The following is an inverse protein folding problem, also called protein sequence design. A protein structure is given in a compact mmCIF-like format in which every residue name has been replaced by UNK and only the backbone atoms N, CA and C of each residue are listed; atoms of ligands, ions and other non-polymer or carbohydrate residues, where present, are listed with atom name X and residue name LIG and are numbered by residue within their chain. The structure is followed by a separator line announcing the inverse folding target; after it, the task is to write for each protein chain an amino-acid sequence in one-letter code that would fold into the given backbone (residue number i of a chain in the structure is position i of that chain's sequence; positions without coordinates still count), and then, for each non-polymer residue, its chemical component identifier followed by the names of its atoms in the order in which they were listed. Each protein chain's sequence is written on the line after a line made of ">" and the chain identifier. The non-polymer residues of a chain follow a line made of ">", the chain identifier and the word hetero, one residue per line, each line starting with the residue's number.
data_IF_655035240287
#
_entry.id   IF_655035240287
#
_cell.length_a   1.000
_cell.length_b   1.000
_cell.length_c   1.000
_cell.angle_alpha   90.00
_cell.angle_beta   90.00
_cell.angle_gamma   90.00
#
_symmetry.space_group_name_H-M   'P 1'
#
loop_
_entity.id
_entity.type
_entity.pdbx_description
1 polymer ?
#
# COMPACT_ATOMS: atom_id res chain seq x y z
N UNK A 1 8.67 -9.95 -0.56
CA UNK A 1 8.27 -9.20 -1.41
C UNK A 1 6.73 -9.59 -1.95
N UNK A 2 6.52 -10.76 -2.84
CA UNK A 2 5.46 -10.91 -3.43
C UNK A 2 4.23 -11.07 -2.22
N UNK A 3 4.64 -11.43 -1.36
CA UNK A 3 3.82 -11.70 -0.28
C UNK A 3 3.38 -10.39 0.63
N UNK A 4 4.10 -9.80 0.63
CA UNK A 4 3.91 -8.46 1.42
C UNK A 4 3.07 -7.47 0.34
N UNK A 5 3.21 -7.48 -0.75
CA UNK A 5 2.51 -6.97 -2.02
C UNK A 5 1.29 -7.10 -2.02
N UNK A 6 1.19 -8.71 -1.97
CA UNK A 6 0.00 -9.57 -1.52
C UNK A 6 -1.59 -8.67 -0.80
N UNK A 7 -0.52 -8.78 0.43
CA UNK A 7 -1.25 -8.62 1.83
C UNK A 7 -1.53 -6.88 1.61
N UNK A 8 -1.01 -6.24 1.29
CA UNK A 8 -1.09 -4.64 1.14
C UNK A 8 -2.32 -4.10 0.14
N UNK A 9 -3.05 -5.03 -0.93
CA UNK A 9 -3.81 -4.84 -1.80
C UNK A 9 -3.04 -4.76 -2.83
N UNK A 10 -1.97 -5.00 -3.29
CA UNK A 10 -1.41 -4.98 -4.71
C UNK A 10 -1.71 -6.24 -5.43
N UNK A 11 -3.04 -5.66 -6.29
CA UNK A 11 -3.03 -7.06 -7.06
C UNK A 11 -2.67 -7.51 -8.72
N UNK A 12 -1.87 -6.04 -9.10
CA UNK A 12 -1.52 -6.34 -10.16
C UNK A 12 0.07 -6.72 -10.26
N UNK A 13 0.71 -7.30 -10.90
CA UNK A 13 2.01 -7.95 -10.61
C UNK A 13 2.42 -8.51 -12.07
N UNK A 14 3.82 -7.74 -12.39
CA UNK A 14 4.68 -8.05 -13.66
C UNK A 14 6.20 -8.96 -13.19
N UNK A 15 5.97 -9.66 -13.78
CA UNK A 15 7.61 -10.75 -13.42
C UNK A 15 8.97 -10.38 -14.50
N UNK A 16 9.95 -9.40 -14.41
CA UNK A 16 10.87 -9.31 -14.97
C UNK A 16 11.93 -10.59 -14.93
N UNK A 17 11.75 -11.47 -15.90
CA UNK A 17 13.03 -12.21 -15.83
C UNK A 17 14.48 -11.79 -15.93
N UNK A 18 15.28 -11.12 -15.47
CA UNK A 18 16.23 -10.54 -15.70
C UNK A 18 17.74 -11.42 -15.68
N UNK A 19 19.13 -10.89 -15.98
CA UNK A 19 20.02 -11.38 -16.86
C UNK A 19 20.16 -12.57 -17.60
N UNK A 20 18.71 -12.69 -18.61
CA UNK A 20 18.69 -13.64 -19.51
C UNK A 20 20.31 -13.55 -20.74
N UNK A 21 20.95 -12.52 -20.85
CA UNK A 21 22.44 -12.91 -20.80
C UNK A 21 23.67 -13.58 -20.51
N UNK A 22 22.87 -14.09 -19.14
CA UNK A 22 23.93 -14.91 -18.41
C UNK A 22 23.42 -16.09 -18.75
N UNK A 23 22.88 -16.71 -19.31
CA UNK A 23 21.98 -17.79 -19.44
C UNK A 23 21.90 -18.10 -21.17
N UNK A 24 22.75 -17.34 -21.67
CA UNK A 24 22.62 -17.21 -23.40
C UNK A 24 21.44 -17.32 -23.67
N UNK A 25 20.28 -16.12 -23.30
CA UNK A 25 18.84 -16.37 -23.96
C UNK A 25 18.15 -17.55 -23.84
N UNK A 26 18.45 -18.46 -23.04
CA UNK A 26 17.67 -20.16 -23.51
C UNK A 26 16.09 -20.22 -23.15
N UNK A 27 15.55 -20.31 -23.99
CA UNK A 27 14.25 -20.53 -23.48
C UNK A 27 13.90 -21.62 -22.50
N UNK A 28 14.70 -22.69 -22.55
CA UNK A 28 14.00 -23.60 -21.46
C UNK A 28 14.51 -23.21 -20.43
N UNK A 29 15.03 -22.78 -20.10
CA UNK A 29 15.59 -21.92 -18.70
C UNK A 29 14.57 -20.72 -18.44
N UNK A 30 14.35 -19.92 -19.51
CA UNK A 30 12.84 -19.07 -19.38
C UNK A 30 11.45 -19.82 -18.76
N UNK A 31 11.40 -20.92 -19.26
CA UNK A 31 10.31 -22.06 -19.16
C UNK A 31 10.18 -22.45 -17.81
N UNK A 32 11.20 -22.90 -17.68
CA UNK A 32 11.54 -23.60 -15.88
C UNK A 32 11.20 -22.47 -15.41
N UNK A 33 11.70 -20.91 -15.25
CA UNK A 33 11.83 -20.37 -14.39
C UNK A 33 10.14 -19.83 -14.40
N UNK A 34 9.61 -19.04 -15.13
CA UNK A 34 7.74 -19.36 -15.04
C UNK A 34 7.37 -20.44 -14.44
N UNK A 35 7.86 -21.57 -14.15
CA UNK A 35 7.02 -22.87 -13.90
C UNK A 35 6.87 -22.41 -12.54
N UNK A 36 8.36 -22.39 -12.37
CA UNK A 36 8.53 -22.55 -10.63
C UNK A 36 7.71 -21.01 -10.52
N UNK A 37 8.23 -19.90 -10.69
CA UNK A 37 7.35 -18.59 -10.34
C UNK A 37 6.06 -18.45 -9.93
N UNK A 38 5.36 -19.47 -11.41
CA UNK A 38 3.96 -19.54 -11.28
C UNK A 38 3.57 -19.75 -9.73
N UNK A 39 3.92 -21.34 -9.88
CA UNK A 39 3.71 -22.06 -8.57
C UNK A 39 4.21 -21.13 -7.55
N UNK A 40 4.68 -20.24 -7.24
CA UNK A 40 5.35 -19.20 -6.18
C UNK A 40 3.72 -18.59 -5.58
N UNK A 41 3.98 -17.76 -6.80
CA UNK A 41 2.93 -16.66 -6.59
C UNK A 41 1.87 -16.92 -6.74
N UNK A 42 1.10 -18.58 -7.27
CA UNK A 42 -0.04 -19.09 -7.12
C UNK A 42 -0.16 -19.19 -5.78
N UNK A 43 0.81 -19.43 -4.80
CA UNK A 43 0.94 -20.01 -3.32
C UNK A 43 0.66 -18.50 -2.12
N UNK A 44 1.10 -17.23 -3.20
CA UNK A 44 1.22 -16.29 -2.42
C UNK A 44 -0.19 -15.83 -2.15
N UNK A 45 -0.93 -16.13 -3.42
CA UNK A 45 -2.65 -15.75 -4.28
C UNK A 45 -2.70 -15.08 -5.28
N UNK A 46 -1.73 -14.35 -6.22
CA UNK A 46 -1.51 -14.28 -7.43
C UNK A 46 -2.29 -14.74 -8.50
N UNK A 47 -2.93 -14.96 -9.41
CA UNK A 47 -3.60 -15.44 -10.52
C UNK A 47 -2.42 -15.43 -11.45
N UNK A 48 -1.68 -16.72 -11.78
CA UNK A 48 -0.62 -16.41 -12.58
C UNK A 48 -0.56 -15.84 -14.40
N UNK A 49 -2.32 -16.06 -14.64
CA UNK A 49 -2.42 -15.81 -15.99
C UNK A 49 -3.08 -14.56 -15.91
N UNK A 50 -2.90 -13.77 -14.88
CA UNK A 50 -3.02 -12.42 -14.56
C UNK A 50 -1.78 -11.54 -14.72
N UNK A 51 -0.31 -12.32 -15.09
CA UNK A 51 0.51 -11.85 -14.89
C UNK A 51 1.58 -12.13 -16.08
N UNK A 52 2.34 -10.48 -16.07
CA UNK A 52 3.14 -11.19 -17.58
C UNK A 52 4.30 -10.74 -17.02
N UNK A 53 5.17 -12.14 -17.91
CA UNK A 53 6.64 -12.62 -17.61
C UNK A 53 7.17 -11.55 -18.63
N UNK A 54 8.66 -11.36 -18.28
CA UNK A 54 9.01 -10.56 -19.65
C UNK A 54 10.54 -11.37 -19.32
N UNK A 55 11.45 -11.91 -20.54
CA UNK A 55 12.50 -12.07 -20.50
C UNK A 55 12.99 -10.54 -20.44
N UNK A 56 14.30 -10.08 -20.11
CA UNK A 56 14.83 -9.08 -19.77
C UNK A 56 16.55 -9.39 -19.30
N UNK A 57 17.33 -8.34 -20.16
CA UNK A 57 18.43 -8.14 -19.35
C UNK A 57 18.41 -6.91 -19.21
N UNK A 58 18.49 -5.95 -18.05
CA UNK A 58 18.93 -4.80 -17.82
C UNK A 58 19.63 -4.38 -17.90
N UNK A 59 21.00 -5.13 -17.77
CA UNK A 59 22.88 -4.59 -18.50
C UNK A 59 22.56 -4.23 -19.99
N UNK A 60 22.45 -5.25 -20.67
CA UNK A 60 21.84 -4.81 -22.11
C UNK A 60 20.99 -4.15 -22.72
N UNK A 61 19.57 -4.14 -22.19
CA UNK A 61 18.47 -3.52 -22.55
C UNK A 61 17.77 -4.69 -23.57
N UNK A 62 17.92 -5.73 -23.27
CA UNK A 62 17.05 -6.64 -24.08
C UNK A 62 15.72 -6.28 -23.55
N UNK A 63 14.53 -6.31 -24.38
CA UNK A 63 13.23 -6.45 -24.02
C UNK A 63 12.68 -5.04 -23.04
N UNK A 64 13.69 -4.23 -22.70
CA UNK A 64 13.51 -3.25 -22.19
C UNK A 64 12.12 -2.28 -22.49
N UNK A 65 12.84 -1.42 -23.16
CA UNK A 65 12.01 -0.76 -24.08
C UNK A 65 11.75 -1.39 -25.47
N UNK A 66 12.67 -1.74 -26.32
CA UNK A 66 12.56 -2.60 -27.31
C UNK A 66 12.39 -4.16 -27.69
N UNK A 67 12.28 -4.62 -28.79
CA UNK A 67 12.79 -5.95 -28.64
C UNK A 67 13.42 -6.54 -29.13
N UNK A 68 14.08 -7.68 -27.74
CA UNK A 68 15.38 -7.92 -28.34
C UNK A 68 15.80 -8.89 -29.64
N UNK A 69 17.04 -8.69 -30.27
CA UNK A 69 17.29 -9.71 -31.48
C UNK A 69 17.70 -11.03 -30.78
N UNK A 70 18.30 -11.02 -29.89
CA UNK A 70 18.66 -11.91 -29.14
C UNK A 70 17.85 -13.38 -28.64
N UNK A 71 16.60 -12.88 -28.25
CA UNK A 71 15.56 -13.92 -28.41
C UNK A 71 14.29 -14.32 -29.16
N UNK A 72 14.86 -14.26 -30.35
CA UNK A 72 13.94 -15.07 -31.40
C UNK A 72 12.79 -15.84 -31.35
N UNK A 73 13.02 -16.64 -30.45
CA UNK A 73 11.83 -17.58 -29.37
C UNK A 73 10.96 -17.02 -28.61
N UNK A 74 11.29 -15.79 -28.46
CA UNK A 74 9.87 -15.16 -27.72
C UNK A 74 9.20 -14.13 -28.22
N UNK A 75 7.50 -14.71 -28.10
CA UNK A 75 7.00 -14.01 -28.84
C UNK A 75 5.72 -13.17 -28.38
N UNK A 76 6.51 -12.64 -27.08
CA UNK A 76 5.93 -11.92 -26.77
C UNK A 76 5.13 -12.07 -25.14
N UNK A 77 4.91 -11.15 -24.19
CA UNK A 77 4.11 -11.69 -23.24
C UNK A 77 3.05 -11.31 -22.93
N UNK A 78 1.65 -12.25 -22.27
CA UNK A 78 0.22 -12.46 -22.14
C UNK A 78 -0.01 -12.54 -21.04
N UNK A 79 -1.17 -11.60 -20.71
CA UNK A 79 -1.71 -11.13 -19.55
C UNK A 79 -3.49 -11.52 -20.01
N UNK A 80 -4.21 -11.70 -18.96
CA UNK A 80 -5.67 -11.70 -18.72
C UNK A 80 -6.18 -10.89 -17.85
N UNK A 81 -6.69 -10.10 -17.99
CA UNK A 81 -7.55 -8.63 -17.45
C UNK A 81 -8.95 -8.94 -17.55
N UNK A 82 -9.83 -8.01 -16.99
CA UNK A 82 -10.92 -8.44 -16.69
C UNK A 82 -11.98 -7.78 -18.59
N UNK A 83 -11.14 -7.02 -19.17
CA UNK A 83 -11.45 -6.61 -20.40
C UNK A 83 -11.04 -7.36 -21.91
N UNK A 84 -10.28 -8.16 -21.02
CA UNK A 84 -10.20 -9.55 -22.24
C UNK A 84 -8.47 -10.13 -22.13
N UNK A 85 -7.76 -9.92 -23.15
CA UNK A 85 -6.23 -10.67 -22.81
C UNK A 85 -5.33 -9.35 -23.57
N UNK A 86 -4.63 -9.52 -23.09
CA UNK A 86 -3.44 -7.82 -23.22
C UNK A 86 -2.49 -8.63 -23.83
N UNK A 87 -1.39 -8.24 -24.64
CA UNK A 87 -0.32 -8.81 -25.20
C UNK A 87 0.66 -7.83 -25.72
N UNK A 88 1.79 -8.09 -25.25
CA UNK A 88 2.79 -7.09 -25.64
C UNK A 88 4.45 -7.99 -25.76
N UNK A 89 5.64 -7.20 -26.03
CA UNK A 89 6.93 -7.80 -25.76
C UNK A 89 8.01 -7.10 -24.63
N UNK A 90 7.87 -6.07 -24.49
CA UNK A 90 8.87 -5.11 -23.59
C UNK A 90 8.20 -5.38 -22.54
N UNK A 91 9.11 -4.97 -21.38
CA UNK A 91 8.78 -4.37 -20.38
C UNK A 91 7.87 -3.61 -20.00
N UNK A 92 8.62 -2.04 -20.98
CA UNK A 92 7.69 -0.77 -20.82
C UNK A 92 6.00 -1.00 -21.53
N UNK A 93 6.18 -2.15 -22.44
CA UNK A 93 4.72 -2.31 -22.65
C UNK A 93 4.11 -3.41 -21.36
N UNK A 94 4.61 -3.93 -20.79
CA UNK A 94 3.84 -4.71 -19.18
C UNK A 94 3.59 -3.80 -18.74
N UNK A 95 4.25 -2.35 -18.16
CA UNK A 95 4.30 -1.36 -17.61
C UNK A 95 3.06 -0.69 -17.51
N UNK A 96 3.09 0.12 -19.18
CA UNK A 96 1.52 0.81 -20.04
C UNK A 96 0.46 -0.17 -20.38
N UNK A 97 0.58 -1.52 -19.91
CA UNK A 97 -0.65 -2.08 -20.11
C UNK A 97 -0.93 -2.56 -18.42
N UNK A 98 -0.67 -1.62 -17.45
CA UNK A 98 -1.09 -1.83 -16.35
C UNK A 98 -2.52 -1.40 -15.99
N UNK A 99 -3.73 -1.94 -15.62
CA UNK A 99 -5.28 -0.97 -15.70
C UNK A 99 -4.90 0.29 -14.22
N UNK A 100 -5.09 1.31 -14.87
CA UNK A 100 -5.06 2.17 -13.58
C UNK A 100 -5.97 1.79 -12.92
N UNK A 101 -5.70 2.41 -11.58
CA UNK A 101 -6.53 1.66 -10.03
C UNK A 101 -7.31 2.83 -9.91
N UNK A 102 -8.71 2.46 -9.87
CA UNK A 102 -9.81 3.68 -9.27
C UNK A 102 -9.52 4.44 -8.57
N UNK A 103 -9.38 5.89 -8.66
CA UNK A 103 -9.21 6.95 -7.61
C UNK A 103 -10.10 6.80 -6.74
N UNK A 104 -10.28 6.76 -5.50
CA UNK A 104 -11.44 6.89 -4.33
C UNK A 104 -12.09 7.92 -4.33
N UNK A 105 -12.33 9.12 -5.28
CA UNK A 105 -12.51 10.08 -5.20
C UNK A 105 -14.13 10.66 -4.43
N UNK A 106 -14.80 9.88 -4.59
CA UNK A 106 -16.12 9.38 -3.76
C UNK A 106 -16.73 9.33 -2.07
N UNK A 107 -15.03 8.80 -1.69
CA UNK A 107 -15.28 8.03 -0.57
C UNK A 107 -14.87 9.05 -0.07
N UNK A 108 -14.99 9.56 1.58
CA UNK A 108 -15.09 10.41 2.60
C UNK A 108 -13.57 10.58 2.45
N UNK A 109 -12.74 12.23 2.79
CA UNK A 109 -11.47 12.75 3.01
C UNK A 109 -10.84 11.58 4.07
N UNK A 110 -9.84 10.89 3.79
CA UNK A 110 -8.73 10.27 4.49
C UNK A 110 -7.36 10.64 4.00
N UNK A 111 -6.64 12.05 4.73
CA UNK A 111 -5.35 12.90 4.51
C UNK A 111 -4.45 12.54 5.56
N UNK A 112 -3.52 11.57 5.90
CA UNK A 112 -2.57 11.29 6.46
C UNK A 112 -1.17 12.39 6.68
N UNK A 113 -1.13 12.84 7.98
CA UNK A 113 -0.15 13.91 7.65
C UNK A 113 1.33 13.34 7.65
N UNK A 114 2.19 13.92 6.81
CA UNK A 114 3.32 13.01 7.14
C UNK A 114 4.32 14.42 7.61
N UNK A 115 4.09 15.63 7.77
CA UNK A 115 4.97 17.00 8.47
C UNK A 115 3.69 18.11 8.44
N UNK A 116 3.94 18.84 9.32
CA UNK A 116 3.38 19.99 9.50
C UNK A 116 4.37 21.30 9.90
N UNK A 117 4.30 22.33 8.92
CA UNK A 117 4.96 23.65 9.25
C UNK A 117 4.63 24.79 9.60
N UNK A 118 5.42 25.61 10.08
CA UNK A 118 4.75 27.02 10.72
C UNK A 118 5.08 28.09 8.91
N UNK A 119 4.63 28.81 8.39
CA UNK A 119 4.97 29.17 7.66
C UNK A 119 4.71 30.63 7.88
N UNK A 120 5.64 31.83 7.90
CA UNK A 120 5.83 33.10 8.21
C UNK A 120 4.90 33.88 7.51
N UNK A 121 3.61 34.38 7.57
CA UNK A 121 2.32 35.52 7.30
C UNK A 121 1.35 34.26 6.73
N UNK A 122 1.90 32.80 6.35
CA UNK A 122 1.04 32.28 6.24
C UNK A 122 0.17 31.55 7.10
N UNK A 123 0.64 31.16 8.27
CA UNK A 123 0.50 30.55 9.28
C UNK A 123 1.12 29.12 9.49
N UNK A 124 -0.09 27.93 9.88
CA UNK A 124 -0.05 25.92 9.96
C UNK A 124 -0.34 25.66 8.74
N UNK A 125 0.54 24.69 7.88
CA UNK A 125 0.66 24.17 6.79
C UNK A 125 0.93 22.49 6.86
N UNK A 126 -0.06 21.88 7.47
CA UNK A 126 0.44 20.26 7.51
C UNK A 126 0.16 19.71 5.64
N UNK A 127 1.03 18.88 5.65
CA UNK A 127 1.76 18.38 4.07
C UNK A 127 1.33 16.81 4.12
N UNK A 128 0.57 16.12 3.46
CA UNK A 128 0.02 14.28 3.06
C UNK A 128 -0.56 14.34 2.02
N UNK A 129 -0.88 12.43 1.63
CA UNK A 129 -1.06 12.77 0.46
C UNK A 129 -3.05 12.19 1.06
N UNK A 130 -3.38 12.49 -0.14
CA UNK A 130 -4.95 12.21 -0.12
C UNK A 130 -4.52 10.93 -0.49
N UNK A 131 -4.91 9.70 0.57
CA UNK A 131 -5.88 8.39 0.18
C UNK A 131 -7.21 8.33 0.12
N UNK A 132 -8.07 8.85 0.77
CA UNK A 132 -9.71 8.97 -0.04
C UNK A 132 -9.83 10.31 0.29
N UNK A 133 -11.08 10.73 -0.75
CA UNK A 133 -12.21 11.94 -0.62
C UNK A 133 -11.28 12.78 -1.59
N UNK A 134 -11.76 14.13 -1.42
CA UNK A 134 -11.08 15.27 -1.96
C UNK A 134 -10.76 16.13 -0.67
N UNK A 135 -9.87 16.98 -1.05
CA UNK A 135 -9.94 18.42 -0.40
C UNK A 135 -9.64 19.50 -0.65
N UNK A 136 -10.95 20.27 -0.63
CA UNK A 136 -10.70 21.93 -1.12
C UNK A 136 -10.54 22.83 -0.34
N UNK A 137 -10.19 23.94 -0.74
CA UNK A 137 -10.63 25.60 0.01
C UNK A 137 -11.84 25.39 0.40
N UNK A 138 -12.15 26.22 1.50
CA UNK A 138 -13.63 26.36 2.19
C UNK A 138 -14.28 24.90 3.08
N UNK A 139 -13.59 24.08 2.89
CA UNK A 139 -13.86 22.42 3.44
C UNK A 139 -13.42 22.54 5.36
N UNK A 140 -14.38 22.06 5.84
CA UNK A 140 -14.05 22.16 7.34
C UNK A 140 -13.49 21.08 7.71
N UNK A 141 -12.19 21.17 7.87
CA UNK A 141 -11.61 18.88 8.49
C UNK A 141 -11.47 19.28 10.10
N UNK A 142 -11.52 17.95 10.32
CA UNK A 142 -11.32 17.48 12.07
C UNK A 142 -10.00 16.93 11.40
N UNK A 143 -8.72 16.93 12.69
CA UNK A 143 -7.88 16.08 12.85
C UNK A 143 -7.74 14.98 13.42
N UNK A 144 -8.00 13.64 13.28
CA UNK A 144 -7.94 12.10 14.55
C UNK A 144 -6.41 12.43 14.71
N UNK A 145 -6.07 11.96 16.25
CA UNK A 145 -7.45 11.44 17.42
C UNK A 145 -7.16 13.20 18.13
N UNK A 146 -6.80 13.75 17.40
CA UNK A 146 -6.88 15.35 18.52
C UNK A 146 -7.82 15.67 18.50
N UNK A 147 -9.30 15.50 17.74
CA UNK A 147 -10.34 16.18 17.58
C UNK A 147 -10.07 17.95 17.09
N UNK A 148 -8.98 18.08 16.55
CA UNK A 148 -8.96 19.73 16.34
C UNK A 148 -9.49 19.89 14.91
N UNK A 149 -10.66 21.01 14.94
CA UNK A 149 -11.42 21.35 13.79
C UNK A 149 -11.20 22.59 12.94
N UNK A 150 -11.35 22.86 12.07
CA UNK A 150 -10.51 24.13 11.06
C UNK A 150 -10.89 24.09 10.12
N UNK A 151 -11.38 24.94 8.98
CA UNK A 151 -11.25 25.43 7.85
C UNK A 151 -10.20 25.69 6.91
N UNK A 152 -10.07 24.86 5.78
CA UNK A 152 -9.07 24.80 4.89
C UNK A 152 -9.20 26.41 4.24
N UNK A 153 -7.99 27.31 4.11
CA UNK A 153 -7.98 28.33 3.30
C UNK A 153 -7.25 27.97 2.25
N UNK A 154 -6.17 27.49 1.76
CA UNK A 154 -5.88 26.82 -0.03
C UNK A 154 -5.30 25.54 0.61
N UNK A 155 -4.82 24.55 -0.91
CA UNK A 155 -4.43 23.80 -1.49
C UNK A 155 -3.18 23.90 -2.00
N UNK A 156 -2.60 23.27 -1.82
CA UNK A 156 -1.26 23.62 -2.58
C UNK A 156 -0.21 22.14 -3.43
N UNK A 157 0.00 21.93 -4.76
CA UNK A 157 1.14 20.89 -4.57
C UNK A 157 2.00 22.11 -5.57
N UNK A 158 3.57 21.30 -5.31
CA UNK A 158 4.73 22.15 -6.29
C UNK A 158 4.50 23.54 -6.26
N UNK A 159 3.82 24.15 -5.16
CA UNK A 159 3.91 25.39 -5.13
C UNK A 159 2.73 26.39 -5.83
N UNK A 160 2.13 25.26 -6.61
CA UNK A 160 1.08 25.81 -7.70
C UNK A 160 -0.27 25.79 -6.57
N UNK A 161 -1.04 26.72 -6.39
CA UNK A 161 -2.29 26.64 -5.98
C UNK A 161 -3.48 25.76 -6.93
N UNK A 162 -4.19 24.95 -6.17
CA UNK A 162 -5.19 23.44 -6.89
C UNK A 162 -6.62 24.09 -6.14
N UNK A 163 -7.06 23.84 -6.70
CA UNK A 163 -9.02 24.35 -6.36
C UNK A 163 -9.04 23.12 -5.91
N UNK A 164 -8.60 21.80 -6.04
CA UNK A 164 -8.52 20.52 -5.58
C UNK A 164 -7.67 19.88 -5.68
N UNK A 165 -7.32 19.16 -4.18
CA UNK A 165 -6.82 17.85 -3.96
C UNK A 165 -7.31 16.58 -4.04
N UNK A 166 -6.85 15.50 -5.33
CA UNK A 166 -7.29 14.37 -5.59
C UNK A 166 -6.67 12.61 -5.00
N UNK A 167 -7.43 11.68 -4.68
CA UNK A 167 -6.67 10.59 -3.93
C UNK A 167 -5.46 10.41 -5.19
N UNK A 168 -3.95 10.53 -4.34
CA UNK A 168 -2.86 10.36 -4.83
C UNK A 168 -1.81 11.77 -4.97
N UNK A 169 -2.49 12.82 -5.02
CA UNK A 169 -1.95 13.71 -4.44
C UNK A 169 -1.21 13.85 -3.25
N UNK A 170 0.42 14.19 -3.63
CA UNK A 170 0.85 15.16 -2.44
C UNK A 170 0.78 16.44 -2.00
N UNK A 171 -0.37 17.16 -1.39
CA UNK A 171 -0.69 18.04 -0.90
C UNK A 171 0.18 19.17 0.63
N UNK A 172 -0.23 20.44 0.08
CA UNK A 172 -0.29 21.22 1.53
C UNK A 172 -1.19 21.81 1.74
N UNK A 173 -1.47 22.16 3.01
CA UNK A 173 -3.03 22.53 2.94
C UNK A 173 -3.01 23.77 3.88
N UNK A 174 -3.66 25.60 3.95
CA UNK A 174 -3.44 26.25 4.84
C UNK A 174 -4.63 25.96 5.88
N UNK A 175 -4.24 26.06 7.30
CA UNK A 175 -5.10 25.69 7.83
C UNK A 175 -5.23 27.17 9.37
N UNK A 176 -6.11 27.77 9.38
CA UNK A 176 -6.45 28.89 10.53
C UNK A 176 -6.62 28.26 12.31
N UNK A 177 -6.08 29.14 13.10
CA UNK A 177 -6.64 28.77 14.54
C UNK A 177 -5.94 27.49 14.68
N UNK A 178 -5.06 26.81 14.34
CA UNK A 178 -4.35 25.70 14.53
C UNK A 178 -2.87 25.97 14.45
N UNK A 179 -2.27 25.52 15.79
CA UNK A 179 -0.85 25.83 16.15
C UNK A 179 -0.21 24.37 15.46
N UNK A 180 0.86 24.27 15.52
CA UNK A 180 1.82 23.39 14.85
C UNK A 180 2.35 22.32 15.56
N UNK A 181 1.81 22.42 17.44
CA UNK A 181 2.03 22.06 18.66
C UNK A 181 0.26 21.00 18.42
N UNK A 182 -0.42 21.19 18.01
CA UNK A 182 -2.07 21.07 18.07
C UNK A 182 -1.95 19.63 17.33
N UNK A 183 -1.55 19.79 15.78
CA UNK A 183 -1.04 18.27 15.43
C UNK A 183 0.05 17.96 14.70
N UNK A 184 0.15 16.65 14.55
CA UNK A 184 1.57 16.42 14.02
C UNK A 184 1.36 14.94 12.89
N UNK A 185 2.84 14.50 12.94
CA UNK A 185 3.13 13.45 11.55
C UNK A 185 1.92 11.99 12.56
N UNK A 186 0.94 11.31 11.65
CA UNK A 186 0.25 10.30 11.94
C UNK A 186 -0.92 10.73 12.45
N UNK A 187 -1.26 11.80 12.38
CA UNK A 187 -2.84 12.24 12.52
C UNK A 187 -3.17 12.17 11.19
N UNK A 188 -4.50 12.47 11.24
CA UNK A 188 -5.28 11.95 10.19
C UNK A 188 -6.53 12.99 9.90
N UNK A 189 -6.12 13.97 8.89
CA UNK A 189 -7.73 14.96 8.32
C UNK A 189 -8.82 14.43 7.62
N UNK A 190 -9.71 14.89 8.08
CA UNK A 190 -11.40 14.25 7.31
C UNK A 190 -12.11 15.02 7.33
N UNK A 191 -13.14 15.60 6.69
CA UNK A 191 -13.87 15.89 6.25
C UNK A 191 -14.88 15.88 7.53
N UNK A 192 -15.25 17.18 8.74
CA UNK A 192 -15.83 17.04 9.44
C UNK A 192 -17.59 16.45 9.27
N UNK A 193 -18.10 17.14 8.10
CA UNK A 193 -19.41 17.15 7.85
C UNK A 193 -19.62 15.32 6.83
N UNK A 194 -18.25 14.49 6.55
CA UNK A 194 -18.57 13.40 5.94
C UNK A 194 -17.53 12.30 6.54
N UNK A 195 -18.40 11.53 7.14
CA UNK A 195 -17.94 10.42 8.55
C UNK A 195 -15.86 10.74 8.58
N UNK A 196 -16.41 11.74 9.72
CA UNK A 196 -15.12 12.26 10.39
C UNK A 196 -13.93 11.25 10.62
N UNK A 197 -12.92 11.19 10.76
CA UNK A 197 -11.94 10.39 11.05
C UNK A 197 -11.92 10.17 12.93
N UNK A 198 -12.02 9.17 13.70
CA UNK A 198 -11.96 8.95 14.65
C UNK A 198 -10.66 8.46 15.63
N UNK A 199 -10.17 8.48 17.32
CA UNK A 199 -9.05 7.71 17.78
C UNK A 199 -9.77 6.19 17.66
N UNK A 200 -9.15 5.38 17.50
CA UNK A 200 -9.30 3.81 17.49
C UNK A 200 -8.51 3.44 19.62
N UNK A 201 -9.77 3.29 20.10
CA UNK A 201 -9.63 2.35 21.50
C UNK A 201 -8.53 1.23 21.26
N UNK A 202 -8.89 0.24 20.21
CA UNK A 202 -8.44 -1.07 19.64
C UNK A 202 -9.02 -1.16 18.45
N UNK A 203 -8.62 -1.76 18.11
CA UNK A 203 -9.12 -2.56 16.44
C UNK A 203 -8.27 -3.94 16.60
N UNK A 204 -9.25 -4.28 15.65
CA UNK A 204 -9.00 -6.19 15.43
C UNK A 204 -8.04 -5.99 13.84
N UNK A 205 -6.99 -6.58 13.71
CA UNK A 205 -6.15 -6.98 12.86
C UNK A 205 -6.15 -8.34 11.86
N UNK A 206 -5.94 -8.58 10.90
CA UNK A 206 -5.48 -9.68 10.56
C UNK A 206 -3.91 -9.39 10.62
N UNK A 207 -3.11 -10.69 10.84
CA UNK A 207 -1.76 -10.20 10.93
C UNK A 207 -1.19 -11.34 10.49
N UNK A 208 -0.26 -11.58 9.61
CA UNK A 208 0.93 -12.91 9.21
C UNK A 208 2.14 -12.39 9.75
N UNK A 209 2.39 -13.25 10.38
CA UNK A 209 3.92 -14.06 10.82
C UNK A 209 4.91 -14.22 9.63
N UNK A 210 5.39 -12.82 9.77
CA UNK A 210 6.99 -13.03 8.67
C UNK A 210 7.89 -13.83 9.63
N UNK A 211 9.10 -14.08 9.00
CA UNK A 211 10.19 -14.96 9.67
C UNK A 211 10.96 -14.07 11.10
N UNK A 212 10.41 -15.09 11.72
CA UNK A 212 10.29 -14.47 13.64
C UNK A 212 11.38 -15.34 13.95
N UNK A 213 12.37 -15.11 14.72
CA UNK A 213 12.96 -16.54 15.89
C UNK A 213 12.24 -16.81 17.11
N UNK A 214 11.43 -16.62 17.76
CA UNK A 214 10.94 -16.40 18.35
C UNK A 214 8.74 -16.50 17.71
N UNK A 215 7.94 -17.22 19.15
CA UNK A 215 6.40 -17.15 19.55
C UNK A 215 6.37 -15.72 19.84
N UNK A 216 5.24 -15.60 18.89
CA UNK A 216 4.50 -13.88 19.70
C UNK A 216 2.77 -14.43 20.53
N UNK A 217 3.01 -13.95 21.45
CA UNK A 217 2.17 -14.40 22.79
C UNK A 217 1.38 -13.04 22.99
N UNK A 218 0.16 -13.29 23.69
CA UNK A 218 -0.45 -11.93 23.88
C UNK A 218 0.53 -11.38 25.10
N UNK A 219 0.02 -9.82 24.66
CA UNK A 219 0.97 -8.87 25.57
C UNK A 219 2.38 -8.48 25.06
N UNK A 220 3.03 -9.16 23.40
CA UNK A 220 3.43 -8.31 22.84
C UNK A 220 3.36 -7.25 22.41
N UNK A 221 4.33 -5.96 22.29
CA UNK A 221 3.80 -4.58 22.40
C UNK A 221 5.04 -4.26 21.20
N UNK A 222 4.86 -4.26 19.88
CA UNK A 222 5.94 -4.09 18.84
C UNK A 222 5.69 -3.11 18.32
N UNK A 223 6.36 -1.86 17.68
CA UNK A 223 5.94 -0.62 16.90
C UNK A 223 5.64 -1.18 15.58
N UNK A 224 4.20 -0.50 15.45
CA UNK A 224 3.00 -1.02 13.98
C UNK A 224 3.55 0.60 13.63
N UNK A 225 3.67 0.69 12.09
CA UNK A 225 3.52 1.71 11.05
C UNK A 225 2.48 1.22 10.61
N UNK A 226 1.30 2.20 10.47
CA UNK A 226 0.25 2.30 9.98
C UNK A 226 0.00 3.50 9.04
N UNK A 227 0.14 4.05 7.64
CA UNK A 227 0.03 5.38 7.33
C UNK A 227 1.42 5.92 7.36
N UNK A 228 1.17 7.13 8.35
CA UNK A 228 2.15 8.05 8.75
C UNK A 228 2.54 8.03 10.31
N UNK A 229 1.41 6.99 10.58
CA UNK A 229 1.98 6.71 12.66
C UNK A 229 2.98 5.60 12.66
N UNK A 230 3.39 6.21 13.60
CA UNK A 230 4.45 5.10 13.91
C UNK A 230 4.39 5.42 15.95
N UNK A 231 3.78 3.98 16.18
CA UNK A 231 2.88 3.79 17.44
C UNK A 231 2.95 2.57 17.68
N UNK A 232 3.61 1.94 19.09
CA UNK A 232 3.58 0.73 19.73
C UNK A 232 1.98 -0.08 20.33
N UNK A 233 1.44 -1.11 19.46
CA UNK A 233 0.70 -1.39 19.57
C UNK A 233 0.72 -2.65 20.63
N UNK A 234 -0.17 -3.07 21.74
CA UNK A 234 0.02 -4.19 22.47
C UNK A 234 -1.13 -5.52 21.89
N UNK A 235 -0.65 -6.42 21.45
CA UNK A 235 -1.36 -7.45 20.80
C UNK A 235 -1.71 -8.34 22.25
N UNK A 236 -3.33 -7.74 22.81
CA UNK A 236 -4.11 -7.15 23.80
C UNK A 236 -4.59 -8.87 23.71
N UNK A 237 -4.96 -9.56 22.73
CA UNK A 237 -5.43 -10.90 22.36
C UNK A 237 -5.16 -11.48 20.89
N UNK A 238 -4.80 -12.71 21.33
CA UNK A 238 -5.16 -13.57 19.88
C UNK A 238 -6.46 -14.17 19.57
N UNK A 239 -7.16 -13.45 18.76
CA UNK A 239 -8.57 -14.04 18.97
C UNK A 239 -8.46 -15.35 18.16
N UNK A 240 -8.31 -15.57 17.08
CA UNK A 240 -8.12 -16.85 16.62
C UNK A 240 -6.92 -17.07 15.62
N UNK A 241 -6.86 -18.18 15.09
CA UNK A 241 -5.73 -18.53 13.66
C UNK A 241 -6.24 -19.02 13.40
N UNK A 242 -5.91 -18.43 11.36
CA UNK A 242 -6.58 -18.78 10.44
C UNK A 242 -5.39 -19.36 9.45
N UNK A 243 -6.26 -19.62 8.41
CA UNK A 243 -5.46 -20.39 7.04
C UNK A 243 -5.14 -18.53 6.55
N UNK A 244 -4.11 -18.45 6.35
CA UNK A 244 -3.78 -17.40 5.53
C UNK A 244 -4.34 -17.21 3.87
N UNK A 245 -4.64 -18.05 3.20
CA UNK A 245 -5.79 -17.78 1.93
C UNK A 245 -6.77 -17.67 1.97
N UNK A 246 -7.40 -18.67 2.93
CA UNK A 246 -8.93 -18.73 2.88
C UNK A 246 -9.79 -17.51 3.65
N UNK A 247 -8.81 -17.28 4.67
CA UNK A 247 -9.60 -17.08 6.46
C UNK A 247 -9.95 -17.54 6.94
N UNK A 248 -10.39 -18.87 6.61
CA UNK A 248 -11.09 -19.89 7.80
C UNK A 248 -10.17 -19.98 8.65
N UNK A 249 -10.99 -20.00 10.30
CA UNK A 249 -10.28 -20.37 11.23
C UNK A 249 -10.04 -21.75 11.44
N UNK A 250 -9.18 -21.84 12.06
CA UNK A 250 -8.24 -22.84 12.65
C UNK A 250 -8.22 -23.31 14.11
N UNK A 251 -8.19 -22.23 14.77
CA UNK A 251 -8.04 -22.55 16.35
C UNK A 251 -8.43 -21.20 17.15
N UNK A 252 -9.28 -21.00 18.09
CA UNK A 252 -9.74 -19.99 19.00
C UNK A 252 -8.78 -19.65 19.91
N UNK A 253 -8.69 -18.76 20.09
CA UNK A 253 -7.96 -18.19 21.84
C UNK A 253 -6.37 -19.17 21.52
N UNK A 254 -5.50 -18.89 20.51
CA UNK A 254 -4.51 -19.53 20.20
C UNK A 254 -2.89 -18.76 21.45
N UNK A 255 -2.69 -20.13 22.11
CA UNK A 255 -2.06 -18.96 23.43
C UNK A 255 -0.30 -18.54 22.86
N UNK A 256 0.20 -18.77 21.29
CA UNK A 256 0.76 -17.95 20.84
C UNK A 256 0.58 -17.99 19.20
N UNK A 257 1.60 -17.62 18.14
CA UNK A 257 1.69 -17.61 17.01
C UNK A 257 3.17 -17.68 16.63
N UNK A 258 3.45 -18.35 15.75
CA UNK A 258 4.86 -18.18 15.07
C UNK A 258 4.83 -18.03 13.37
N UNK A 259 6.24 -17.96 13.10
CA UNK A 259 6.43 -17.72 11.63
C UNK A 259 5.79 -18.79 11.23
N UNK A 260 4.79 -18.18 9.68
CA UNK A 260 3.88 -18.66 8.38
C UNK A 260 2.66 -18.52 9.30
N UNK A 261 2.47 -18.22 10.85
CA UNK A 261 0.61 -18.23 10.88
C UNK A 261 -0.02 -16.81 10.81
N UNK A 262 -1.39 -17.19 10.53
CA UNK A 262 -1.71 -16.01 10.24
C UNK A 262 -3.24 -16.03 11.44
N UNK A 263 -3.36 -14.99 11.94
CA UNK A 263 -4.32 -14.52 13.29
C UNK A 263 -5.12 -13.28 12.75
N UNK A 264 -6.00 -13.07 13.56
CA UNK A 264 -7.07 -12.27 14.25
C UNK A 264 -6.31 -11.87 15.35
N UNK A 265 -6.00 -10.43 15.38
CA UNK A 265 -5.65 -9.79 16.84
C UNK A 265 -5.95 -8.89 17.05
N UNK A 266 -6.61 -8.64 18.86
CA UNK A 266 -6.80 -7.41 19.22
C UNK A 266 -5.89 -6.62 19.69
N UNK A 267 -5.64 -5.67 18.56
CA UNK A 267 -4.59 -4.71 19.16
C UNK A 267 -4.97 -3.08 19.45
N UNK A 268 -4.18 -2.70 21.03
CA UNK A 268 -4.46 -1.90 21.80
C UNK A 268 -3.70 -0.57 21.38
N UNK A 269 -3.16 0.43 20.79
CA UNK A 269 -2.21 1.47 20.51
C UNK A 269 -1.96 1.91 21.96
N UNK A 270 -0.12 1.86 22.32
CA UNK A 270 -0.11 2.71 23.34
C UNK A 270 -0.34 4.08 23.32
N UNK A 271 -0.92 5.02 22.40
CA UNK A 271 -0.85 6.40 22.25
C UNK A 271 -1.97 6.71 21.09
N UNK A 272 -2.74 7.17 21.25
CA UNK A 272 -3.73 7.74 20.89
C UNK A 272 -3.71 7.78 19.13
N UNK A 273 -4.37 7.26 18.78
CA UNK A 273 -4.45 6.83 16.96
C UNK A 273 -5.14 6.61 15.92
N UNK A 274 -5.27 7.10 15.08
CA UNK A 274 -6.55 6.48 14.15
C UNK A 274 -6.21 5.36 13.36
N UNK A 275 -6.79 4.64 13.06
CA UNK A 275 -6.59 3.36 11.72
C UNK A 275 -7.62 3.04 10.80
#
# INVERSE_FOLDING_TARGET
>A
HALLAFTLGVRQLIVAVNKMDTTKWSEDRFNEIIKETSVFIKKVGYNPKAVAFVPISGWLGDNMLEESPNMSWYKGWQKETKAGVVKGKTLLDAIDAIEPPVRPSEKPLRLPLQDVYKIGGIGTVPVGRVETGIIKAGMVVTFAPTNVTTEVKSVEMHHEQLEQGNPGDNVGFNVKNVSVKDIRRGNVASDLKNDPAKEAASFNAQVIVLNHPGQISAGYAPVLDCHTAHIACKFAELVQKIDRRTGKALEEGPKFVKSGDACIVKLVPSKPMCV
#
